data_IF_965052219251
#
_entry.id   IF_965052219251
#
_cell.length_a   1.000
_cell.length_b   1.000
_cell.length_c   1.000
_cell.angle_alpha   90.00
_cell.angle_beta   90.00
_cell.angle_gamma   90.00
#
_symmetry.space_group_name_H-M   'P 1'
#
loop_
_entity.id
_entity.type
_entity.pdbx_description
1 polymer ?
#
# COMPACT_ATOMS: atom_id res chain seq x y z
N UNK A 1 -27.95 72.55 0.29
CA UNK A 1 -29.30 72.84 -0.36
C UNK A 1 -29.86 71.32 0.15
N UNK A 2 -30.76 71.21 0.89
CA UNK A 2 -32.04 70.92 1.12
C UNK A 2 -32.79 69.79 1.09
N UNK A 3 -32.71 68.98 2.33
CA UNK A 3 -33.99 68.59 2.85
C UNK A 3 -34.75 67.19 2.19
N UNK A 4 -34.83 66.55 3.40
CA UNK A 4 -35.66 65.69 4.02
C UNK A 4 -36.82 65.51 3.49
N UNK A 5 -37.65 63.88 3.79
CA UNK A 5 -38.25 63.71 5.01
C UNK A 5 -39.01 62.10 5.18
N UNK A 6 -38.75 62.03 6.49
CA UNK A 6 -39.34 61.00 7.21
C UNK A 6 -41.17 61.45 6.83
N UNK A 7 -41.53 60.07 7.12
CA UNK A 7 -43.20 59.72 7.58
C UNK A 7 -43.86 58.39 7.57
N UNK A 8 -43.58 57.90 8.38
CA UNK A 8 -44.34 57.70 9.99
C UNK A 8 -46.09 57.28 9.08
N UNK A 9 -46.53 56.42 10.07
CA UNK A 9 -48.04 56.53 10.45
C UNK A 9 -48.82 55.40 9.58
N UNK A 10 -49.74 54.32 10.18
CA UNK A 10 -50.29 53.97 11.08
C UNK A 10 -51.25 52.92 10.66
N UNK A 11 -51.46 51.85 12.06
CA UNK A 11 -52.51 51.00 11.82
C UNK A 11 -53.93 51.10 11.66
N UNK A 12 -54.66 50.20 10.83
CA UNK A 12 -56.21 49.87 11.28
C UNK A 12 -56.29 48.22 11.90
N UNK A 13 -56.39 48.12 13.15
CA UNK A 13 -57.39 46.81 13.54
C UNK A 13 -58.85 47.19 12.73
N UNK A 14 -58.86 45.58 12.35
CA UNK A 14 -60.78 45.72 12.51
C UNK A 14 -60.74 44.20 12.76
N UNK A 15 -61.46 43.88 13.47
CA UNK A 15 -61.53 42.65 13.66
C UNK A 15 -62.83 42.17 13.19
N UNK A 16 -63.05 40.97 12.57
CA UNK A 16 -64.25 39.58 12.34
C UNK A 16 -64.47 38.57 13.09
N UNK A 17 -64.89 38.50 14.18
CA UNK A 17 -65.32 37.38 14.99
C UNK A 17 -66.11 36.32 14.68
N UNK A 18 -65.77 35.34 14.95
CA UNK A 18 -66.64 34.10 14.04
C UNK A 18 -66.37 33.24 12.92
N UNK A 19 -65.61 32.12 13.52
CA UNK A 19 -66.46 30.44 13.11
C UNK A 19 -65.51 29.93 13.16
N UNK A 20 -65.35 29.29 14.89
CA UNK A 20 -64.65 27.61 15.59
C UNK A 20 -65.21 26.40 14.78
N UNK A 21 -64.67 26.17 13.62
CA UNK A 21 -64.47 24.79 13.82
C UNK A 21 -63.22 23.94 13.57
N UNK A 22 -63.23 23.74 15.05
CA UNK A 22 -62.44 22.60 15.33
C UNK A 22 -62.48 21.52 14.41
N UNK A 23 -61.18 21.21 13.38
CA UNK A 23 -60.45 20.20 12.63
C UNK A 23 -59.91 19.43 13.41
N UNK A 24 -59.78 18.50 14.01
CA UNK A 24 -59.19 17.60 14.77
C UNK A 24 -57.69 17.21 14.06
N UNK A 25 -56.77 17.66 13.99
CA UNK A 25 -55.70 18.10 13.62
C UNK A 25 -55.11 16.47 14.46
N UNK A 26 -55.41 15.23 13.09
CA UNK A 26 -55.35 13.93 13.33
C UNK A 26 -53.38 14.04 13.66
N UNK A 27 -52.74 14.13 14.64
CA UNK A 27 -50.69 14.10 14.49
C UNK A 27 -50.95 13.44 13.84
N UNK A 28 -50.13 13.14 12.34
CA UNK A 28 -49.07 12.14 11.94
C UNK A 28 -48.59 11.41 12.72
N UNK A 29 -48.54 10.26 12.77
CA UNK A 29 -47.34 9.45 13.96
C UNK A 29 -45.99 9.46 13.06
N UNK A 30 -45.07 10.15 14.71
CA UNK A 30 -43.48 10.46 14.27
C UNK A 30 -43.22 9.20 13.17
N UNK A 31 -42.79 9.82 11.63
CA UNK A 31 -42.06 9.35 11.10
C UNK A 31 -40.93 9.34 11.74
N UNK A 32 -40.62 7.82 12.39
CA UNK A 32 -39.47 7.31 12.44
C UNK A 32 -38.52 7.30 11.60
N UNK A 33 -37.36 8.45 11.69
CA UNK A 33 -36.06 8.61 11.03
C UNK A 33 -35.50 7.59 10.90
N UNK A 34 -35.13 6.36 9.94
CA UNK A 34 -34.62 5.53 10.06
C UNK A 34 -33.23 6.07 10.16
N UNK A 35 -32.78 5.56 12.03
CA UNK A 35 -31.61 5.86 13.23
C UNK A 35 -30.47 5.23 12.43
N UNK A 36 -30.02 5.69 11.58
CA UNK A 36 -28.63 4.52 10.95
C UNK A 36 -27.82 4.78 11.70
N UNK A 37 -27.73 3.19 12.35
CA UNK A 37 -26.99 2.63 13.36
C UNK A 37 -25.39 2.74 12.61
N UNK A 38 -24.67 3.79 12.76
CA UNK A 38 -23.24 3.75 12.93
C UNK A 38 -22.44 3.44 14.29
N UNK A 39 -21.93 2.37 13.42
CA UNK A 39 -20.53 2.43 14.35
C UNK A 39 -19.28 3.30 14.35
N UNK A 40 -19.37 4.09 16.03
CA UNK A 40 -17.90 4.58 15.76
C UNK A 40 -16.68 3.75 16.14
N UNK A 41 -15.65 3.90 15.27
CA UNK A 41 -14.25 3.05 15.76
C UNK A 41 -13.22 4.06 15.73
N UNK A 42 -12.66 3.43 16.77
CA UNK A 42 -11.31 4.79 17.08
C UNK A 42 -10.23 3.68 16.43
N UNK A 43 -9.27 4.12 15.73
CA UNK A 43 -8.06 3.72 15.08
C UNK A 43 -7.05 3.09 16.16
N UNK A 44 -6.79 2.19 15.96
CA UNK A 44 -5.82 1.66 16.40
C UNK A 44 -4.15 1.35 16.50
N UNK A 45 -3.07 1.56 16.93
CA UNK A 45 -1.98 1.30 16.64
C UNK A 45 -1.76 0.05 15.29
N UNK A 46 -1.29 0.44 14.17
CA UNK A 46 -1.04 0.02 13.21
C UNK A 46 -2.50 -0.55 12.56
N UNK A 47 -3.06 -0.03 12.53
CA UNK A 47 -4.51 -0.11 11.50
C UNK A 47 -4.80 0.75 10.24
N UNK A 48 -5.29 0.23 9.50
CA UNK A 48 -5.27 0.52 7.79
C UNK A 48 -6.93 0.38 7.46
N UNK A 49 -7.67 1.40 6.82
CA UNK A 49 -8.33 1.55 6.59
C UNK A 49 -9.05 0.12 5.99
N UNK A 50 -7.97 -0.13 4.47
CA UNK A 50 -8.54 -1.33 4.38
C UNK A 50 -8.69 -2.77 5.75
N UNK A 51 -7.22 -2.75 6.76
CA UNK A 51 -7.96 -3.94 7.46
C UNK A 51 -9.12 -3.71 8.07
N UNK A 52 -9.75 -2.41 8.63
CA UNK A 52 -10.82 -1.67 9.06
C UNK A 52 -12.53 -2.25 8.34
N UNK A 53 -12.33 -2.08 7.05
CA UNK A 53 -12.84 -2.11 6.06
C UNK A 53 -13.11 -3.78 5.84
N UNK A 54 -12.35 -4.93 5.86
CA UNK A 54 -12.01 -6.27 6.20
C UNK A 54 -12.65 -6.13 7.61
N UNK A 55 -12.48 -5.98 8.75
CA UNK A 55 -12.31 -6.19 9.82
C UNK A 55 -14.28 -6.30 10.04
N UNK A 56 -14.82 -5.28 9.65
CA UNK A 56 -16.58 -4.48 9.78
C UNK A 56 -17.01 -5.52 8.58
N UNK A 57 -16.32 -6.11 7.56
CA UNK A 57 -16.97 -6.32 6.03
C UNK A 57 -17.78 -5.06 5.49
N UNK A 58 -17.23 -3.83 5.81
CA UNK A 58 -17.42 -2.84 4.80
C UNK A 58 -16.66 -2.48 3.37
N UNK A 59 -17.45 -1.91 2.33
CA UNK A 59 -16.50 -1.09 1.60
C UNK A 59 -15.25 -0.25 1.93
N UNK A 60 -14.07 -0.29 1.47
CA UNK A 60 -13.50 0.62 1.72
C UNK A 60 -13.95 2.30 1.10
N UNK A 61 -14.41 1.96 0.32
CA UNK A 61 -14.93 3.41 -0.46
C UNK A 61 -16.32 4.10 0.41
N UNK A 62 -16.93 2.97 1.11
CA UNK A 62 -18.24 3.22 1.88
C UNK A 62 -17.40 4.18 3.13
N UNK A 63 -16.21 3.09 4.11
CA UNK A 63 -15.76 4.39 4.93
C UNK A 63 -14.99 5.67 4.84
N UNK A 64 -14.61 5.68 3.60
CA UNK A 64 -13.78 6.88 2.76
C UNK A 64 -14.89 7.69 2.47
N UNK A 65 -16.32 7.60 2.59
CA UNK A 65 -17.62 8.80 2.14
C UNK A 65 -18.13 8.74 3.24
N UNK A 66 -18.07 7.97 4.04
CA UNK A 66 -18.47 8.55 5.56
C UNK A 66 -17.99 9.31 6.29
N UNK A 67 -16.87 9.44 6.08
CA UNK A 67 -15.50 10.21 7.24
C UNK A 67 -15.27 11.19 6.18
N UNK A 68 -15.28 11.30 4.76
CA UNK A 68 -14.94 12.56 4.24
C UNK A 68 -13.02 12.80 4.19
N UNK A 69 -12.54 10.93 4.13
CA UNK A 69 -11.05 10.69 4.11
C UNK A 69 -11.08 11.37 3.05
N UNK A 70 -9.52 12.21 2.91
CA UNK A 70 -9.00 12.99 0.86
C UNK A 70 -7.93 11.95 0.95
N UNK A 71 -7.76 10.97 1.83
CA UNK A 71 -6.03 9.95 1.67
C UNK A 71 -6.49 9.01 2.52
N UNK A 72 -7.27 7.69 1.85
CA UNK A 72 -7.68 6.21 2.54
C UNK A 72 -6.14 5.10 3.44
N UNK A 73 -4.74 6.44 3.18
CA UNK A 73 -3.87 5.78 3.68
C UNK A 73 -3.38 6.29 4.58
N UNK A 74 -4.20 7.48 4.59
CA UNK A 74 -3.84 8.27 6.17
C UNK A 74 -4.56 9.01 7.19
N UNK A 75 -4.67 7.30 7.67
CA UNK A 75 -5.36 7.51 9.10
C UNK A 75 -4.52 7.43 10.32
N UNK A 76 -4.66 7.56 11.39
CA UNK A 76 -3.87 8.33 12.98
C UNK A 76 -4.36 6.91 14.21
N UNK A 77 -3.32 6.61 14.77
CA UNK A 77 -3.58 6.00 16.02
C UNK A 77 -4.74 6.94 16.91
N UNK A 78 -5.49 6.77 17.43
CA UNK A 78 -7.06 7.93 18.05
C UNK A 78 -7.98 8.10 17.48
N UNK A 79 -7.86 8.51 15.74
CA UNK A 79 -9.01 8.46 14.50
C UNK A 79 -9.86 7.74 14.97
N UNK A 80 -10.93 8.99 14.82
CA UNK A 80 -12.84 8.08 15.05
C UNK A 80 -13.19 8.01 13.55
N UNK A 81 -13.94 7.10 13.68
CA UNK A 81 -14.48 6.74 12.01
C UNK A 81 -15.48 5.96 12.29
N UNK A 82 -16.46 7.17 11.68
CA UNK A 82 -17.82 6.34 10.96
C UNK A 82 -18.11 5.04 10.46
N UNK A 83 -18.24 4.15 10.78
CA UNK A 83 -18.37 2.83 10.12
C UNK A 83 -20.22 2.81 9.49
N UNK A 84 -20.50 3.05 8.31
CA UNK A 84 -21.86 2.84 7.94
C UNK A 84 -22.23 1.73 7.88
N UNK A 85 -23.54 0.88 8.23
CA UNK A 85 -24.47 -0.46 8.28
C UNK A 85 -24.03 -1.51 9.35
N UNK A 86 -23.06 -0.63 10.32
CA UNK A 86 -22.56 -1.87 10.86
C UNK A 86 -23.91 -1.73 12.30
N UNK A 87 -24.52 -2.63 12.52
CA UNK A 87 -25.43 -2.89 13.84
C UNK A 87 -25.13 -3.47 14.57
N UNK A 88 -25.10 -3.18 16.00
CA UNK A 88 -24.79 -4.18 16.94
C UNK A 88 -25.83 -4.87 16.96
N UNK A 89 -25.98 -6.13 16.80
CA UNK A 89 -26.46 -7.18 17.98
C UNK A 89 -26.24 -8.42 18.16
N UNK A 90 -25.88 -7.87 19.44
CA UNK A 90 -25.06 -9.05 20.52
C UNK A 90 -25.85 -10.00 20.27
N UNK A 91 -26.31 -11.11 19.39
CA UNK A 91 -26.60 -12.37 19.39
C UNK A 91 -25.47 -13.62 20.20
N UNK A 92 -25.08 -13.97 21.35
CA UNK A 92 -24.29 -15.10 21.79
C UNK A 92 -24.29 -16.35 20.55
N UNK A 93 -23.40 -15.85 20.18
CA UNK A 93 -22.63 -17.44 19.30
C UNK A 93 -23.11 -18.56 19.90
N UNK A 94 -23.46 -19.37 20.29
CA UNK A 94 -22.81 -20.70 20.71
C UNK A 94 -22.05 -21.39 20.38
N UNK A 95 -20.67 -21.95 21.39
CA UNK A 95 -19.09 -22.11 20.73
C UNK A 95 -19.64 -23.94 20.11
N UNK A 96 -20.07 -23.69 19.17
CA UNK A 96 -19.72 -25.09 18.18
C UNK A 96 -18.41 -25.30 18.67
N UNK A 97 -18.31 -26.87 19.38
CA UNK A 97 -17.34 -27.44 19.26
C UNK A 97 -16.65 -28.29 17.89
N UNK A 98 -15.17 -27.65 17.51
CA UNK A 98 -14.85 -27.85 16.62
C UNK A 98 -15.01 -29.78 15.98
N UNK A 99 -15.34 -29.90 15.08
CA UNK A 99 -15.52 -31.27 14.11
C UNK A 99 -14.58 -31.56 13.11
N UNK A 100 -13.83 -32.44 13.18
CA UNK A 100 -12.54 -32.09 12.08
C UNK A 100 -13.08 -32.52 11.19
N UNK A 101 -13.00 -31.92 9.76
CA UNK A 101 -13.31 -32.38 8.78
C UNK A 101 -13.53 -31.14 7.54
N UNK A 102 -13.26 -31.28 6.39
CA UNK A 102 -13.40 -30.11 5.40
C UNK A 102 -15.17 -30.43 5.13
N UNK A 103 -15.76 -29.15 5.58
CA UNK A 103 -17.40 -28.94 4.80
C UNK A 103 -17.61 -28.50 3.50
N UNK A 104 -18.78 -28.68 2.83
CA UNK A 104 -18.91 -28.38 1.21
C UNK A 104 -19.88 -27.50 1.32
N UNK A 105 -19.89 -26.26 1.33
CA UNK A 105 -20.67 -24.69 1.19
C UNK A 105 -21.13 -24.86 -0.35
N UNK A 106 -22.44 -24.58 -0.84
CA UNK A 106 -22.67 -23.92 -2.19
C UNK A 106 -23.17 -22.32 -1.89
N UNK A 107 -22.15 -21.81 -2.36
CA UNK A 107 -22.46 -20.19 -2.90
C UNK A 107 -24.18 -19.88 -3.12
N UNK A 108 -24.59 -19.17 -2.45
CA UNK A 108 -25.94 -18.56 -2.45
C UNK A 108 -25.75 -17.25 -3.48
N UNK A 109 -26.79 -16.64 -3.97
CA UNK A 109 -26.54 -15.24 -4.43
C UNK A 109 -26.26 -14.28 -3.79
N UNK A 110 -25.49 -13.28 -3.79
CA UNK A 110 -25.13 -12.27 -2.38
C UNK A 110 -23.96 -12.75 -2.06
N UNK A 111 -23.61 -14.00 -2.09
CA UNK A 111 -22.33 -14.22 -0.97
C UNK A 111 -21.18 -14.31 -1.19
N UNK A 112 -20.16 -13.53 -0.40
CA UNK A 112 -18.76 -13.16 -0.82
C UNK A 112 -17.93 -14.32 -0.31
N UNK A 113 -16.95 -14.50 -0.54
CA UNK A 113 -16.16 -15.61 0.23
C UNK A 113 -16.03 -15.29 2.04
N UNK A 114 -15.70 -13.55 2.17
CA UNK A 114 -15.64 -12.97 3.13
C UNK A 114 -17.22 -13.36 3.98
N UNK A 115 -18.36 -12.91 3.72
CA UNK A 115 -19.37 -13.13 4.48
C UNK A 115 -19.66 -15.09 4.54
N UNK A 116 -18.66 -15.98 4.06
CA UNK A 116 -18.82 -17.05 4.14
C UNK A 116 -17.98 -17.85 5.70
N UNK A 117 -16.58 -17.08 4.90
CA UNK A 117 -15.82 -17.21 6.31
C UNK A 117 -15.48 -16.33 7.48
N UNK A 118 -16.82 -15.91 7.47
CA UNK A 118 -17.20 -14.92 8.84
C UNK A 118 -18.03 -15.79 9.62
N UNK A 119 -19.07 -17.04 8.52
CA UNK A 119 -20.32 -17.16 9.22
C UNK A 119 -19.71 -18.74 9.33
N UNK A 120 -18.12 -19.23 9.13
CA UNK A 120 -17.66 -20.50 9.22
C UNK A 120 -16.77 -20.55 10.53
N UNK A 121 -16.25 -18.78 10.88
CA UNK A 121 -15.10 -18.43 11.93
C UNK A 121 -13.86 -19.14 11.07
N UNK A 122 -13.61 -18.94 9.67
CA UNK A 122 -12.47 -19.28 9.27
C UNK A 122 -11.73 -18.37 8.72
N UNK A 123 -10.59 -17.68 7.89
CA UNK A 123 -10.19 -17.20 7.03
C UNK A 123 -10.58 -17.16 5.80
N UNK A 124 -10.50 -16.03 4.98
CA UNK A 124 -10.82 -16.19 3.72
C UNK A 124 -9.96 -16.91 2.83
N UNK A 125 -9.00 -16.60 3.53
CA UNK A 125 -7.21 -17.10 3.02
C UNK A 125 -7.13 -18.86 3.11
N UNK A 126 -7.58 -19.41 4.31
CA UNK A 126 -7.96 -20.25 4.57
C UNK A 126 -8.98 -21.33 3.20
N UNK A 127 -10.05 -20.52 3.09
CA UNK A 127 -11.07 -20.71 2.15
C UNK A 127 -10.33 -20.81 0.63
N UNK A 128 -9.58 -19.81 0.17
CA UNK A 128 -8.79 -19.92 -0.71
C UNK A 128 -8.30 -20.82 -1.36
N UNK A 129 -6.83 -20.92 -0.22
CA UNK A 129 -6.42 -22.23 -0.22
C UNK A 129 -6.81 -23.63 -0.77
N UNK A 130 -7.70 -23.78 0.08
CA UNK A 130 -8.41 -25.04 0.29
C UNK A 130 -9.14 -25.29 -0.90
N UNK A 131 -9.56 -24.31 -2.06
CA UNK A 131 -10.36 -24.57 -3.14
C UNK A 131 -9.72 -24.08 -4.16
N UNK A 132 -8.12 -23.86 -3.93
CA UNK A 132 -7.08 -23.24 -5.19
C UNK A 132 -7.88 -22.32 -5.73
N UNK A 133 -8.26 -21.29 -5.31
CA UNK A 133 -8.76 -20.11 -6.14
C UNK A 133 -7.54 -18.88 -5.82
N UNK A 134 -7.02 -17.92 -6.62
CA UNK A 134 -6.51 -16.81 -6.66
C UNK A 134 -7.51 -15.53 -6.85
N UNK A 135 -8.97 -15.25 -6.90
CA UNK A 135 -9.69 -14.15 -6.66
C UNK A 135 -10.28 -14.46 -5.17
N UNK A 136 -10.88 -13.73 -4.73
CA UNK A 136 -11.90 -14.25 -3.65
C UNK A 136 -12.92 -13.24 -4.15
N UNK A 137 -13.01 -12.52 -5.34
CA UNK A 137 -14.46 -12.25 -5.71
C UNK A 137 -14.55 -13.22 -6.73
N UNK A 138 -14.26 -14.14 -7.27
CA UNK A 138 -14.93 -14.89 -8.28
C UNK A 138 -15.47 -16.29 -8.17
N UNK A 139 -16.28 -16.13 -6.84
CA UNK A 139 -17.24 -16.77 -6.46
C UNK A 139 -18.69 -17.21 -7.28
N UNK A 140 -19.01 -17.60 -7.65
CA UNK A 140 -20.62 -18.22 -8.20
C UNK A 140 -21.83 -18.57 -7.49
N UNK A 141 -22.71 -18.05 -7.39
CA UNK A 141 -24.01 -18.85 -6.74
C UNK A 141 -23.95 -19.81 -7.99
N UNK A 142 -24.18 -20.84 -6.95
CA UNK A 142 -23.94 -22.41 -6.73
C UNK A 142 -22.86 -22.77 -6.99
N UNK A 143 -21.74 -22.22 -7.08
CA UNK A 143 -20.51 -23.25 -6.69
C UNK A 143 -20.52 -23.74 -5.37
N UNK A 144 -19.70 -25.09 -5.56
CA UNK A 144 -19.24 -25.64 -4.30
C UNK A 144 -18.15 -25.04 -3.66
N UNK A 145 -17.91 -24.62 -2.33
CA UNK A 145 -16.42 -24.67 -1.65
C UNK A 145 -16.61 -25.38 -0.82
N UNK A 146 -15.30 -25.92 -1.04
CA UNK A 146 -14.64 -26.51 0.60
C UNK A 146 -14.22 -25.19 1.60
N UNK A 147 -15.23 -25.49 2.79
CA UNK A 147 -14.24 -24.93 3.82
C UNK A 147 -13.81 -25.83 4.97
N UNK A 148 -12.80 -24.82 5.61
CA UNK A 148 -12.02 -25.53 6.55
C UNK A 148 -12.64 -26.13 7.59
N UNK A 149 -13.16 -27.05 7.93
CA UNK A 149 -13.49 -27.63 9.40
C UNK A 149 -13.42 -27.58 10.67
N UNK A 150 -13.32 -26.58 11.73
CA UNK A 150 -12.19 -26.47 12.78
C UNK A 150 -10.98 -25.44 12.89
N UNK A 151 -10.65 -24.91 13.99
CA UNK A 151 -9.98 -23.90 13.77
C UNK A 151 -8.99 -24.42 12.90
N UNK A 152 -8.10 -23.19 12.20
CA UNK A 152 -7.05 -23.43 11.31
C UNK A 152 -6.21 -24.58 11.56
N UNK A 153 -5.83 -25.82 10.44
CA UNK A 153 -4.49 -26.52 11.29
C UNK A 153 -3.61 -25.78 11.86
N UNK A 154 -3.70 -26.44 12.70
CA UNK A 154 -2.20 -26.22 13.01
C UNK A 154 -1.25 -26.04 12.25
N UNK A 155 -0.43 -25.01 12.29
CA UNK A 155 0.31 -24.81 10.88
C UNK A 155 1.44 -26.04 10.53
N UNK A 156 1.49 -26.76 9.32
CA UNK A 156 1.57 -27.66 9.11
C UNK A 156 3.16 -28.01 9.54
N UNK A 157 3.47 -28.44 10.38
CA UNK A 157 5.00 -28.96 11.25
C UNK A 157 5.77 -28.74 10.06
N UNK A 158 6.70 -27.29 9.82
CA UNK A 158 7.76 -27.07 8.98
C UNK A 158 8.36 -27.99 9.11
N UNK A 159 8.82 -28.13 8.12
CA UNK A 159 10.35 -29.48 7.61
C UNK A 159 11.49 -28.81 8.68
N UNK A 160 12.43 -29.89 9.62
CA UNK A 160 13.08 -29.37 10.37
C UNK A 160 14.41 -28.87 9.23
N UNK A 161 14.91 -27.85 8.91
CA UNK A 161 15.35 -27.40 10.52
C UNK A 161 14.11 -26.08 10.37
N UNK A 162 13.60 -25.98 10.12
CA UNK A 162 12.99 -24.76 9.78
C UNK A 162 11.89 -24.62 11.17
N UNK A 163 11.99 -23.79 11.94
CA UNK A 163 11.44 -23.50 13.35
C UNK A 163 10.20 -22.23 13.00
N UNK A 164 10.15 -21.16 12.36
CA UNK A 164 9.50 -20.33 12.16
C UNK A 164 9.50 -19.65 10.88
N UNK A 165 8.56 -19.23 9.78
CA UNK A 165 8.14 -18.26 8.68
C UNK A 165 7.59 -17.59 9.15
N UNK A 166 8.17 -15.74 9.21
CA UNK A 166 7.21 -14.89 10.21
C UNK A 166 6.99 -13.86 8.73
N UNK A 167 6.05 -13.66 7.73
CA UNK A 167 5.91 -12.76 6.77
C UNK A 167 5.62 -11.23 8.00
N UNK A 168 6.07 -10.47 7.85
CA UNK A 168 5.45 -8.79 8.28
C UNK A 168 3.81 -8.66 7.98
N UNK A 169 3.61 -8.84 6.69
CA UNK A 169 2.50 -8.98 6.20
C UNK A 169 1.55 -10.20 5.51
N UNK A 170 0.78 -10.97 6.20
CA UNK A 170 0.62 -12.44 5.46
C UNK A 170 -0.34 -12.07 3.84
N UNK A 171 -1.13 -10.61 4.29
CA UNK A 171 -2.30 -10.27 2.98
C UNK A 171 -1.28 -8.72 2.72
N UNK A 172 -0.67 -8.68 1.57
CA UNK A 172 0.25 -7.70 1.38
C UNK A 172 -0.84 -6.91 -0.41
N UNK A 173 -0.20 -5.48 0.18
CA UNK A 173 -0.60 -4.38 -0.79
C UNK A 173 0.05 -4.52 -2.43
N UNK A 174 0.01 -4.70 -3.72
CA UNK A 174 0.18 -4.12 -4.42
C UNK A 174 1.51 -2.73 -4.45
N UNK A 175 3.08 -3.19 -5.14
CA UNK A 175 4.09 -2.18 -5.12
C UNK A 175 4.54 -1.84 -3.43
N UNK A 176 4.08 -2.87 -2.60
CA UNK A 176 4.67 -2.88 -1.28
C UNK A 176 5.88 -3.88 -1.13
N UNK A 177 6.64 -3.29 0.24
CA UNK A 177 7.94 -4.29 0.27
C UNK A 177 7.68 -5.36 1.77
N UNK A 178 7.66 -6.26 1.50
CA UNK A 178 7.57 -7.38 2.26
C UNK A 178 8.71 -8.02 2.99
N UNK A 179 8.57 -8.10 4.68
CA UNK A 179 9.29 -8.91 5.08
C UNK A 179 9.60 -10.15 6.04
N UNK A 180 10.12 -11.19 5.22
CA UNK A 180 10.45 -12.67 5.80
C UNK A 180 11.32 -12.79 6.63
N UNK A 181 10.68 -13.25 7.94
CA UNK A 181 12.12 -13.66 8.60
C UNK A 181 12.13 -15.46 9.11
N UNK A 182 13.11 -16.07 9.08
CA UNK A 182 12.90 -17.60 8.90
C UNK A 182 14.08 -18.06 10.44
N UNK A 183 13.47 -18.37 11.29
CA UNK A 183 14.44 -19.03 12.60
C UNK A 183 14.71 -20.62 11.68
N UNK A 184 15.98 -20.96 12.33
CA UNK A 184 16.25 -22.63 12.05
C UNK A 184 16.65 -22.92 13.74
N UNK A 185 16.35 -23.97 13.74
CA UNK A 185 16.42 -24.94 14.78
C UNK A 185 17.86 -25.50 15.05
N UNK A 186 18.46 -25.86 13.72
CA UNK A 186 20.06 -26.86 13.41
C UNK A 186 20.89 -25.38 13.21
N UNK A 187 21.84 -25.24 14.18
CA UNK A 187 23.18 -24.64 13.92
C UNK A 187 24.39 -25.07 12.75
N UNK A 188 23.80 -26.39 12.63
CA UNK A 188 24.63 -27.00 11.47
C UNK A 188 23.91 -26.38 9.66
N UNK A 189 23.26 -26.10 9.53
CA UNK A 189 22.53 -25.06 8.31
C UNK A 189 23.16 -23.42 8.59
N UNK A 190 24.18 -23.74 7.23
CA UNK A 190 25.07 -22.40 7.25
C UNK A 190 24.57 -21.30 6.78
N UNK A 191 23.92 -21.56 5.37
CA UNK A 191 22.83 -20.95 4.60
C UNK A 191 21.54 -20.93 4.31
N UNK A 192 20.81 -19.82 4.41
CA UNK A 192 19.63 -19.90 3.65
C UNK A 192 19.39 -18.96 2.21
N UNK A 193 18.59 -19.80 1.62
CA UNK A 193 18.60 -19.15 -0.17
C UNK A 193 16.95 -19.11 -0.33
N UNK A 194 16.26 -18.55 -1.26
CA UNK A 194 14.82 -18.30 -1.57
C UNK A 194 14.72 -17.85 -2.66
N UNK A 195 13.60 -18.11 -3.60
CA UNK A 195 12.79 -17.74 -5.00
C UNK A 195 11.39 -16.87 -4.44
N UNK A 196 11.22 -15.54 -4.91
CA UNK A 196 9.90 -15.08 -5.40
C UNK A 196 9.95 -14.58 -6.42
N UNK A 197 8.46 -15.48 -7.15
CA UNK A 197 8.62 -15.54 -8.49
C UNK A 197 9.57 -15.68 -9.52
N UNK A 198 10.31 -16.53 -9.00
CA UNK A 198 11.54 -16.70 -10.22
C UNK A 198 12.90 -15.84 -9.76
N UNK A 199 12.69 -14.86 -8.93
CA UNK A 199 13.94 -14.11 -8.72
C UNK A 199 14.80 -14.56 -7.69
N UNK A 200 15.75 -14.64 -7.36
CA UNK A 200 16.50 -14.97 -6.32
C UNK A 200 16.10 -14.04 -4.91
N UNK A 201 16.10 -14.31 -3.54
CA UNK A 201 16.16 -13.83 -2.46
C UNK A 201 17.63 -13.76 -1.65
N UNK A 202 17.59 -12.64 -1.56
CA UNK A 202 19.22 -11.84 -0.52
C UNK A 202 18.48 -11.52 1.12
N UNK A 203 19.40 -12.82 1.48
CA UNK A 203 19.51 -13.04 3.01
C UNK A 203 20.19 -12.12 3.83
N UNK A 204 19.98 -11.38 4.92
CA UNK A 204 20.87 -11.25 6.38
C UNK A 204 20.34 -11.74 7.27
N UNK A 205 21.27 -11.61 8.15
CA UNK A 205 21.18 -12.32 9.37
C UNK A 205 21.33 -11.46 10.58
N UNK A 206 20.42 -11.55 11.41
CA UNK A 206 20.62 -10.38 12.89
C UNK A 206 20.24 -11.47 14.07
N UNK A 207 20.91 -11.49 15.01
CA UNK A 207 20.32 -12.21 16.43
C UNK A 207 19.78 -13.82 15.95
N UNK A 208 21.21 -14.33 15.04
CA UNK A 208 20.73 -15.85 14.41
C UNK A 208 19.92 -15.99 13.72
N UNK A 209 18.86 -15.04 13.60
CA UNK A 209 17.67 -15.11 12.72
C UNK A 209 17.95 -15.07 11.36
N UNK A 210 17.62 -15.07 10.17
CA UNK A 210 17.54 -15.23 8.87
C UNK A 210 16.80 -13.86 8.65
N UNK A 211 16.76 -12.94 7.87
CA UNK A 211 15.57 -12.12 7.40
C UNK A 211 15.96 -11.85 5.59
N UNK A 212 14.55 -11.52 4.95
CA UNK A 212 14.80 -10.76 3.89
C UNK A 212 13.96 -9.93 3.31
N UNK A 213 14.01 -9.02 2.44
CA UNK A 213 13.05 -7.79 1.58
C UNK A 213 12.71 -8.52 0.17
N UNK A 214 11.47 -8.47 0.32
CA UNK A 214 10.78 -9.17 -0.72
C UNK A 214 9.50 -8.05 -1.84
N UNK A 215 9.87 -7.58 -2.73
CA UNK A 215 9.43 -6.75 -3.52
C UNK A 215 7.70 -7.05 -4.64
N UNK A 216 7.23 -6.36 -3.94
CA UNK A 216 5.95 -6.91 -4.55
C UNK A 216 5.50 -6.05 -5.89
N UNK A 217 5.07 -6.32 -7.29
CA UNK A 217 5.23 -5.39 -8.55
C UNK A 217 4.07 -4.70 -8.09
N UNK A 218 4.09 -3.58 -8.38
CA UNK A 218 2.99 -2.29 -8.46
C UNK A 218 1.49 -3.09 -9.62
N UNK A 219 2.15 -3.83 -10.92
CA UNK A 219 0.72 -4.44 -11.35
C UNK A 219 1.06 -6.09 -10.81
N UNK A 220 1.61 -6.25 -10.26
CA UNK A 220 1.38 -8.15 -9.72
C UNK A 220 -0.21 -8.17 -9.60
N UNK A 221 -0.57 -9.22 -10.42
CA UNK A 221 -1.88 -9.51 -10.50
C UNK A 221 -2.27 -10.22 -9.10
N UNK A 222 -3.61 -9.98 -8.68
CA UNK A 222 -4.11 -10.48 -6.92
C UNK A 222 -3.92 -11.34 -7.04
N UNK A 223 -3.12 -12.38 -6.10
CA UNK A 223 -3.13 -14.02 -6.03
C UNK A 223 -2.48 -14.17 -4.82
N UNK A 224 -2.23 -15.28 -4.68
CA UNK A 224 -1.19 -16.24 -3.30
C UNK A 224 -0.09 -16.49 -4.23
N UNK A 225 0.89 -15.86 -3.70
CA UNK A 225 2.31 -15.98 -4.31
C UNK A 225 3.12 -17.29 -3.46
N UNK A 226 3.86 -18.41 -3.42
CA UNK A 226 4.56 -18.81 -2.81
C UNK A 226 5.91 -18.25 -2.75
N UNK A 227 6.73 -18.21 -1.90
CA UNK A 227 8.19 -18.13 -1.31
C UNK A 227 9.03 -18.81 -1.03
N UNK A 228 9.33 -19.09 -2.27
CA UNK A 228 10.31 -20.62 -1.85
C UNK A 228 11.47 -20.65 -0.57
N UNK A 229 11.69 -21.14 -0.16
CA UNK A 229 13.05 -21.42 0.75
C UNK A 229 13.90 -22.67 0.85
N UNK A 230 15.10 -22.40 1.04
CA UNK A 230 16.01 -23.56 0.87
C UNK A 230 17.39 -23.29 2.24
N UNK A 231 17.11 -24.20 2.42
CA UNK A 231 18.14 -24.14 4.04
C UNK A 231 19.31 -25.54 3.49
N UNK A 232 20.55 -24.88 3.61
CA UNK A 232 21.84 -25.80 3.11
C UNK A 232 22.08 -25.87 4.28
N UNK A 233 23.11 -26.73 4.70
CA UNK A 233 23.74 -27.31 5.90
C UNK A 233 24.82 -27.28 4.91
N UNK A 234 26.27 -27.42 5.79
CA UNK A 234 27.67 -27.47 5.87
C UNK A 234 28.13 -28.50 4.82
N UNK A 235 27.49 -29.45 4.90
CA UNK A 235 27.65 -30.78 3.97
C UNK A 235 26.63 -30.86 2.21
N UNK A 236 26.01 -29.82 2.39
CA UNK A 236 25.65 -29.94 0.90
C UNK A 236 24.41 -30.34 1.07
N UNK A 237 23.66 -30.88 2.32
CA UNK A 237 22.50 -31.18 2.32
C UNK A 237 21.43 -30.23 2.43
N UNK A 238 20.22 -30.32 1.65
CA UNK A 238 19.40 -28.96 1.46
C UNK A 238 17.99 -29.42 1.87
N UNK A 239 17.01 -28.46 2.73
CA UNK A 239 16.07 -28.92 2.83
C UNK A 239 15.32 -28.02 2.52
N UNK A 240 14.16 -27.95 1.93
CA UNK A 240 13.38 -26.87 0.95
C UNK A 240 11.88 -26.89 1.71
N UNK A 241 11.52 -25.51 1.73
CA UNK A 241 9.79 -25.14 2.14
C UNK A 241 9.48 -23.94 1.31
N UNK A 242 7.96 -23.70 1.69
CA UNK A 242 7.43 -22.63 1.16
C UNK A 242 6.64 -21.77 2.37
N UNK A 243 6.67 -20.98 2.02
CA UNK A 243 5.44 -19.96 2.76
C UNK A 243 4.67 -19.19 2.21
N UNK A 244 3.37 -18.90 1.56
CA UNK A 244 2.49 -17.81 1.27
C UNK A 244 2.64 -16.62 1.74
N UNK A 245 2.07 -16.07 0.76
CA UNK A 245 1.48 -14.53 0.83
C UNK A 245 0.55 -14.06 -0.12
N UNK A 246 -0.35 -13.38 0.17
CA UNK A 246 -1.47 -12.93 -0.63
C UNK A 246 -1.59 -11.85 -1.17
N UNK A 247 -1.24 -11.39 -2.30
CA UNK A 247 -1.10 -10.22 -3.04
C UNK A 247 -2.63 -9.55 -3.41
N UNK A 248 -2.60 -8.20 -2.66
CA UNK A 248 -4.45 -7.36 -3.18
C UNK A 248 -3.74 -6.52 -4.21
N UNK A 249 -4.79 -5.75 -4.73
CA UNK A 249 -5.03 -4.72 -5.66
C UNK A 249 -4.62 -3.47 -4.84
N UNK A 250 -3.76 -2.77 -5.32
CA UNK A 250 -3.45 -1.20 -4.69
C UNK A 250 -4.54 -0.36 -4.44
N UNK A 251 -4.70 0.59 -4.10
CA UNK A 251 -5.88 1.75 -4.04
C UNK A 251 -4.92 3.06 -4.68
N UNK A 252 -4.42 2.39 -6.23
CA UNK A 252 -3.89 3.21 -7.12
C UNK A 252 -4.87 4.39 -7.86
N UNK A 253 -4.64 5.58 -8.04
CA UNK A 253 -5.71 6.07 -8.81
C UNK A 253 -4.97 6.24 -10.19
N UNK A 254 -5.66 6.85 -11.27
CA UNK A 254 -5.45 7.29 -12.83
C UNK A 254 -5.54 7.98 -13.42
N UNK A 255 -4.62 8.30 -14.24
CA UNK A 255 -3.91 9.70 -14.71
C UNK A 255 -3.39 9.29 -16.62
N UNK A 256 -3.99 10.56 -17.24
CA UNK A 256 -3.69 10.39 -18.27
C UNK A 256 -2.71 11.74 -18.81
N UNK A 257 -1.38 11.47 -19.15
CA UNK A 257 -0.51 12.14 -19.09
C UNK A 257 -0.51 13.07 -20.85
N UNK A 258 -1.19 13.85 -20.81
CA UNK A 258 -0.52 14.76 -22.51
C UNK A 258 0.76 14.96 -22.72
N UNK A 259 1.51 14.72 -23.75
CA UNK A 259 2.81 15.22 -23.82
C UNK A 259 2.80 15.81 -24.92
N UNK A 260 3.34 17.66 -25.09
CA UNK A 260 3.39 17.80 -26.33
C UNK A 260 4.56 18.03 -27.12
N UNK A 261 4.64 18.20 -28.50
CA UNK A 261 5.17 17.40 -29.96
C UNK A 261 6.90 18.02 -28.68
N UNK A 262 7.30 19.06 -28.55
CA UNK A 262 8.48 19.08 -28.02
C UNK A 262 9.30 18.37 -27.44
N UNK A 263 8.42 17.08 -26.39
CA UNK A 263 9.03 16.64 -24.98
C UNK A 263 8.47 15.14 -26.00
N UNK A 264 7.70 15.16 -26.98
CA UNK A 264 7.88 13.51 -27.57
C UNK A 264 9.31 13.18 -27.82
N UNK A 265 10.27 14.23 -28.76
CA UNK A 265 11.74 13.60 -28.90
C UNK A 265 12.40 13.30 -28.07
N UNK A 266 11.88 13.05 -26.49
CA UNK A 266 12.34 12.75 -25.68
C UNK A 266 12.32 11.31 -25.40
N UNK A 267 11.27 11.37 -25.58
CA UNK A 267 10.43 9.88 -25.82
C UNK A 267 11.34 8.69 -27.04
N UNK A 268 12.49 9.00 -28.08
CA UNK A 268 12.66 8.36 -28.39
C UNK A 268 13.28 6.88 -27.47
N UNK A 269 12.64 5.86 -28.30
CA UNK A 269 12.70 4.86 -27.73
C UNK A 269 13.94 4.19 -27.54
N UNK A 270 14.90 4.38 -28.10
CA UNK A 270 17.05 4.09 -27.94
C UNK A 270 17.27 4.75 -27.17
N UNK A 271 17.00 5.98 -26.48
CA UNK A 271 17.17 6.46 -25.68
C UNK A 271 16.94 6.42 -24.32
N UNK A 272 15.60 6.20 -24.51
CA UNK A 272 15.15 5.56 -23.09
C UNK A 272 15.48 4.10 -22.81
N UNK A 273 15.73 3.19 -23.39
CA UNK A 273 16.14 1.77 -23.96
C UNK A 273 17.68 1.86 -23.14
N UNK A 274 18.23 2.83 -23.55
CA UNK A 274 20.13 2.77 -23.17
C UNK A 274 19.96 3.31 -22.18
N UNK A 275 19.51 4.34 -21.46
CA UNK A 275 19.33 4.81 -20.37
C UNK A 275 18.64 3.63 -19.02
N UNK A 276 17.71 2.85 -19.32
CA UNK A 276 17.30 1.65 -19.09
C UNK A 276 17.90 0.98 -18.74
N UNK A 277 18.95 0.49 -19.63
CA UNK A 277 20.12 -0.63 -19.30
C UNK A 277 21.18 -0.37 -18.49
N UNK A 278 21.70 0.91 -18.75
CA UNK A 278 22.35 1.69 -17.61
C UNK A 278 22.10 1.03 -16.12
N UNK A 279 20.71 1.51 -16.21
CA UNK A 279 20.45 1.44 -14.83
C UNK A 279 20.16 0.51 -14.25
N UNK A 280 19.23 -0.96 -15.15
CA UNK A 280 19.29 -2.23 -14.89
C UNK A 280 20.78 -2.89 -14.59
N UNK A 281 21.62 -2.10 -15.04
CA UNK A 281 23.33 -2.77 -14.73
C UNK A 281 23.68 -2.14 -13.31
N UNK A 282 23.21 -0.96 -12.97
CA UNK A 282 23.50 -0.70 -11.56
C UNK A 282 22.85 -1.59 -10.52
N UNK A 283 21.69 -1.37 -10.71
CA UNK A 283 20.34 -2.21 -10.03
C UNK A 283 20.56 -3.52 -9.79
N UNK A 284 21.29 -4.13 -10.65
CA UNK A 284 22.29 -5.41 -10.76
C UNK A 284 23.22 -5.60 -9.86
N UNK A 285 23.97 -4.63 -8.90
CA UNK A 285 24.90 -4.81 -8.23
C UNK A 285 24.32 -4.95 -7.02
N UNK A 286 24.37 -6.31 -6.52
CA UNK A 286 23.98 -6.46 -5.10
C UNK A 286 25.18 -6.23 -4.13
N UNK A 287 25.29 -5.72 -3.31
CA UNK A 287 25.22 -5.56 -1.44
C UNK A 287 24.89 -6.42 -0.99
N UNK A 288 25.35 -7.43 -0.55
CA UNK A 288 24.50 -8.36 0.53
C UNK A 288 24.41 -7.92 1.97
N UNK A 289 25.20 -6.57 2.70
CA UNK A 289 25.04 -6.07 3.93
C UNK A 289 23.95 -4.89 3.63
N UNK A 290 22.74 -4.70 4.28
CA UNK A 290 22.11 -3.36 4.53
C UNK A 290 23.32 -2.58 5.06
N UNK A 291 22.87 -1.84 4.74
CA UNK A 291 23.52 0.01 5.27
C UNK A 291 22.66 0.95 5.90
N UNK A 292 21.19 0.65 5.73
CA UNK A 292 20.28 1.72 6.40
C UNK A 292 20.24 1.10 8.11
N UNK A 293 19.28 1.76 8.47
CA UNK A 293 19.00 1.19 9.88
C UNK A 293 18.20 2.17 10.83
N UNK A 294 17.01 1.40 10.85
CA UNK A 294 15.30 2.02 10.71
C UNK A 294 14.99 2.93 9.86
N UNK A 295 13.73 3.41 10.18
CA UNK A 295 12.87 4.08 8.96
C UNK A 295 14.13 5.34 8.09
N UNK A 296 13.36 5.26 7.07
CA UNK A 296 13.92 6.37 6.02
C UNK A 296 13.43 7.34 6.39
N UNK A 297 13.98 8.55 5.91
CA UNK A 297 13.87 10.04 6.17
C UNK A 297 13.33 10.41 4.93
N UNK A 298 12.56 11.40 4.91
CA UNK A 298 12.00 11.90 3.55
C UNK A 298 13.17 12.80 3.15
N UNK A 299 12.89 12.66 2.03
CA UNK A 299 14.19 13.17 0.94
C UNK A 299 13.95 14.95 1.18
N UNK A 300 13.23 15.35 1.42
CA UNK A 300 12.72 16.83 1.05
C UNK A 300 12.94 17.29 2.64
N UNK A 301 12.63 18.49 2.96
CA UNK A 301 12.38 19.03 4.43
C UNK A 301 10.37 18.95 4.80
N UNK A 302 10.13 18.84 5.92
CA UNK A 302 9.29 17.95 6.33
C UNK A 302 8.25 19.89 6.35
N UNK A 303 9.20 20.57 6.55
CA UNK A 303 8.20 22.09 6.43
C UNK A 303 7.80 22.84 5.09
N UNK A 304 8.38 21.80 4.26
CA UNK A 304 7.81 21.97 2.72
C UNK A 304 7.80 20.88 2.08
N UNK A 305 6.62 20.02 2.94
CA UNK A 305 6.43 18.34 2.30
C UNK A 305 5.13 18.60 1.39
N UNK A 306 5.34 18.38 0.09
CA UNK A 306 4.38 18.57 -0.56
C UNK A 306 4.61 17.41 -1.82
N UNK A 307 3.59 16.37 -1.64
CA UNK A 307 3.35 15.29 -2.75
C UNK A 307 2.59 15.79 -4.20
N UNK A 308 3.11 15.86 -4.94
CA UNK A 308 2.37 16.02 -6.15
C UNK A 308 1.59 14.83 -7.02
N UNK A 309 2.63 13.82 -7.05
CA UNK A 309 2.12 12.51 -7.18
C UNK A 309 2.71 11.25 -6.72
N UNK A 310 1.43 10.44 -6.78
CA UNK A 310 2.15 9.46 -5.74
C UNK A 310 2.67 7.52 -6.60
N UNK A 311 3.37 6.91 -5.78
CA UNK A 311 3.74 5.58 -6.33
C UNK A 311 2.20 4.73 -6.53
N UNK A 312 2.88 4.23 -7.66
CA UNK A 312 2.09 3.48 -8.10
C UNK A 312 0.64 3.79 -8.74
N UNK A 313 0.57 5.04 -9.13
CA UNK A 313 -0.49 5.90 -9.66
C UNK A 313 -0.59 5.78 -11.47
N UNK A 314 -1.99 4.74 -11.58
CA UNK A 314 -1.61 4.30 -13.11
C UNK A 314 -1.34 4.97 -14.18
N UNK A 315 -0.51 5.03 -15.11
CA UNK A 315 -0.84 6.17 -16.37
C UNK A 315 -0.61 5.39 -17.41
N UNK A 316 -1.21 6.59 -18.44
CA UNK A 316 -1.37 6.49 -19.99
C UNK A 316 -0.88 7.65 -20.30
N UNK A 317 -0.06 7.46 -21.63
CA UNK A 317 0.12 8.79 -22.15
C UNK A 317 -0.37 9.08 -23.85
N UNK A 318 -0.99 10.40 -23.91
CA UNK A 318 -1.13 10.34 -25.27
C UNK A 318 -2.47 9.55 -25.41
N UNK A 319 -3.32 9.37 -24.35
CA UNK A 319 -4.60 8.16 -24.66
C UNK A 319 -4.32 6.93 -24.91
N UNK A 320 -3.35 6.41 -24.51
CA UNK A 320 -2.58 5.39 -25.19
C UNK A 320 -3.28 4.22 -24.28
N UNK A 321 -3.75 2.89 -24.91
CA UNK A 321 -3.93 1.81 -24.36
C UNK A 321 -3.01 1.46 -22.81
N UNK A 322 -1.76 1.52 -23.42
CA UNK A 322 -0.30 1.35 -22.71
C UNK A 322 -0.86 1.16 -21.15
N UNK A 323 -1.08 0.43 -20.17
CA UNK A 323 -0.73 0.64 -18.64
C UNK A 323 0.58 0.32 -18.33
N UNK A 324 1.11 1.62 -17.82
CA UNK A 324 1.96 2.07 -16.96
C UNK A 324 1.64 2.67 -15.78
N UNK A 325 3.13 2.25 -14.38
CA UNK A 325 2.64 3.45 -13.26
C UNK A 325 3.65 3.94 -12.88
N UNK A 326 3.55 5.30 -12.09
CA UNK A 326 4.24 6.41 -11.33
C UNK A 326 4.83 5.26 -10.45
N UNK A 327 6.92 5.01 -11.30
CA UNK A 327 7.44 4.05 -9.90
C UNK A 327 8.19 4.80 -8.84
N UNK A 328 7.30 6.10 -8.75
CA UNK A 328 8.45 6.63 -7.42
C UNK A 328 6.85 7.70 -6.62
N UNK A 329 7.50 8.25 -5.74
CA UNK A 329 6.85 9.28 -4.99
C UNK A 329 7.19 11.00 -5.60
N UNK A 330 6.43 11.41 -6.60
CA UNK A 330 7.20 13.42 -6.48
C UNK A 330 6.82 14.24 -5.47
N UNK A 331 7.68 14.60 -5.57
CA UNK A 331 7.97 16.04 -4.49
C UNK A 331 7.97 17.63 -5.46
N UNK A 332 6.67 17.94 -5.17
CA UNK A 332 6.73 19.38 -5.64
C UNK A 332 7.69 20.56 -4.43
N UNK A 333 8.27 21.34 -5.61
CA UNK A 333 8.86 22.34 -4.43
C UNK A 333 9.26 23.47 -6.09
N UNK A 334 9.98 24.36 -5.32
CA UNK A 334 10.79 25.55 -6.17
C UNK A 334 12.18 24.68 -6.32
N UNK A 335 12.83 25.40 -8.09
CA UNK A 335 14.21 24.60 -8.05
C UNK A 335 15.20 25.37 -7.28
N UNK A 336 16.01 24.78 -6.85
CA UNK A 336 16.83 24.96 -5.89
C UNK A 336 16.82 24.39 -4.48
N UNK A 337 15.38 23.55 -3.98
CA UNK A 337 15.59 22.86 -2.45
C UNK A 337 16.57 22.08 -2.58
N UNK A 338 16.66 22.15 -1.36
CA UNK A 338 17.66 20.91 -0.93
C UNK A 338 16.96 19.52 -1.09
N UNK A 339 17.95 18.73 -1.52
CA UNK A 339 17.49 16.87 -1.22
C UNK A 339 18.40 16.29 0.13
N UNK A 340 17.92 15.48 0.69
CA UNK A 340 18.60 14.84 1.21
C UNK A 340 18.67 12.99 0.88
N UNK A 341 19.49 12.66 1.41
CA UNK A 341 19.62 11.24 1.82
C UNK A 341 18.83 10.80 2.84
N UNK A 342 18.11 10.04 2.61
CA UNK A 342 17.09 9.61 3.56
C UNK A 342 17.55 8.60 4.52
N UNK A 343 18.90 7.25 4.11
CA UNK A 343 19.16 6.56 4.61
C UNK A 343 20.90 6.57 4.21
N UNK A 344 21.48 5.33 5.15
CA UNK A 344 22.95 5.89 5.09
C UNK A 344 23.10 4.73 3.23
N UNK A 345 24.15 4.43 2.52
CA UNK A 345 24.19 4.14 1.37
C UNK A 345 25.49 4.72 0.38
N UNK A 346 25.71 4.19 -0.51
CA UNK A 346 26.88 4.05 -1.01
C UNK A 346 26.32 4.55 -2.52
N UNK A 347 26.59 6.33 -3.00
CA UNK A 347 26.24 6.64 -4.43
C UNK A 347 26.70 5.73 -5.51
N UNK A 348 26.23 5.31 -6.18
CA UNK A 348 26.73 4.34 -7.24
C UNK A 348 26.23 5.17 -8.70
N UNK A 349 25.82 6.34 -8.79
CA UNK A 349 25.26 7.42 -10.12
C UNK A 349 25.21 8.44 -9.52
N UNK A 350 26.15 9.53 -10.08
CA UNK A 350 25.77 11.05 -10.15
C UNK A 350 25.93 11.83 -11.26
N UNK A 351 25.21 11.64 -12.08
CA UNK A 351 25.45 12.50 -13.40
C UNK A 351 24.28 12.40 -14.45
N UNK A 352 24.55 13.78 -15.40
CA UNK A 352 22.84 13.96 -16.17
C UNK A 352 22.92 12.86 -16.99
N UNK A 353 21.42 12.79 -16.81
CA UNK A 353 21.00 11.78 -17.57
C UNK A 353 19.66 11.99 -18.61
N UNK A 354 19.36 11.72 -20.00
CA UNK A 354 18.73 12.15 -20.85
C UNK A 354 17.56 12.57 -20.25
N UNK A 355 16.36 11.32 -19.83
CA UNK A 355 15.18 11.13 -19.54
C UNK A 355 15.23 12.07 -18.28
N UNK A 356 15.91 11.11 -17.04
CA UNK A 356 16.06 11.28 -15.62
C UNK A 356 16.56 12.45 -15.47
N UNK A 357 17.33 13.49 -16.47
CA UNK A 357 17.76 14.51 -15.63
C UNK A 357 18.99 14.59 -14.90
N UNK A 358 19.41 15.01 -14.05
CA UNK A 358 20.48 15.00 -13.54
C UNK A 358 19.95 14.22 -11.99
N UNK A 359 20.80 13.35 -12.11
CA UNK A 359 20.78 12.00 -11.27
C UNK A 359 21.73 11.59 -10.29
N UNK A 360 20.54 11.23 -9.61
CA UNK A 360 21.94 10.20 -8.35
C UNK A 360 21.05 9.03 -8.09
N UNK A 361 22.09 8.07 -7.70
CA UNK A 361 21.30 6.70 -7.57
C UNK A 361 21.84 6.22 -6.18
N UNK A 362 21.34 6.16 -5.32
CA UNK A 362 22.29 5.48 -3.27
C UNK A 362 21.94 3.62 -3.58
N UNK A 363 23.03 2.59 -3.62
CA UNK A 363 23.20 1.96 -3.11
C UNK A 363 22.84 1.34 -1.20
N UNK A 364 21.45 1.31 -0.89
CA UNK A 364 21.77 0.69 0.12
C UNK A 364 21.77 -0.27 1.02
N UNK A 365 22.16 -1.57 0.04
CA UNK A 365 22.47 -2.80 0.35
C UNK A 365 21.38 -3.98 0.27
N UNK A 366 21.74 -5.05 0.34
CA UNK A 366 20.46 -5.77 -0.07
C UNK A 366 19.62 -5.82 -1.67
N UNK A 367 20.11 -5.32 -2.77
CA UNK A 367 19.73 -4.64 -3.78
C UNK A 367 18.43 -4.11 -3.54
N UNK A 368 18.38 -2.78 -2.82
CA UNK A 368 17.82 -1.66 -2.26
C UNK A 368 18.66 -0.54 -2.76
N UNK A 369 17.77 0.08 -3.53
CA UNK A 369 18.41 1.63 -3.82
C UNK A 369 17.47 2.74 -3.89
N UNK A 370 17.95 4.10 -4.00
CA UNK A 370 17.03 4.96 -3.97
C UNK A 370 17.74 6.29 -5.12
N UNK A 371 16.65 6.09 -6.02
CA UNK A 371 16.98 7.04 -6.96
C UNK A 371 16.50 8.53 -6.79
N UNK A 372 17.15 9.43 -7.59
CA UNK A 372 16.65 11.10 -7.49
C UNK A 372 16.93 11.54 -8.43
N UNK A 373 15.98 12.17 -9.21
CA UNK A 373 15.59 12.60 -10.84
C UNK A 373 15.18 13.86 -10.45
N UNK A 374 15.62 14.44 -11.99
CA UNK A 374 15.64 15.89 -12.23
C UNK A 374 15.79 16.95 -11.30
N UNK A 375 17.07 16.88 -10.87
CA UNK A 375 17.65 18.01 -10.05
C UNK A 375 17.91 18.67 -10.67
N UNK A 376 18.69 20.13 -10.07
CA UNK A 376 19.15 21.33 -11.01
C UNK A 376 20.84 21.21 -10.47
N UNK A 377 21.18 20.73 -9.18
CA UNK A 377 22.65 20.42 -9.07
C UNK A 377 22.65 19.16 -8.44
N UNK A 378 23.70 18.58 -8.59
CA UNK A 378 24.29 17.13 -7.74
C UNK A 378 25.16 17.66 -6.59
N UNK A 379 25.15 17.63 -5.80
CA UNK A 379 26.00 17.81 -4.73
C UNK A 379 26.68 16.45 -3.91
N UNK A 380 26.63 15.50 -4.88
CA UNK A 380 27.54 14.34 -4.65
C UNK A 380 28.29 13.77 -5.89
N UNK A 381 29.32 12.66 -5.22
CA UNK A 381 30.04 12.46 -6.90
C UNK A 381 29.57 10.25 -6.46
N UNK A 382 29.81 9.79 -7.65
CA UNK A 382 29.59 8.77 -7.57
C UNK A 382 30.95 8.24 -6.90
N UNK A 383 31.01 7.02 -5.97
CA UNK A 383 31.90 6.05 -4.82
C UNK A 383 31.44 6.88 -3.44
N UNK A 384 30.52 7.90 -3.67
CA UNK A 384 30.90 8.68 -1.84
C UNK A 384 29.72 7.79 -1.27
N UNK A 385 30.52 7.67 -0.02
CA UNK A 385 29.49 7.58 0.90
C UNK A 385 28.78 8.18 1.46
N UNK A 386 27.32 7.66 2.11
CA UNK A 386 26.63 8.85 2.69
C UNK A 386 26.11 9.00 3.75
N UNK A 387 25.26 9.30 4.97
CA UNK A 387 24.63 9.19 6.33
C UNK A 387 22.96 9.94 5.62
N UNK A 388 21.78 9.42 6.80
CA UNK A 388 20.83 9.99 6.83
C UNK A 388 20.87 11.31 7.07
N UNK A 389 19.93 12.37 5.77
CA UNK A 389 20.24 13.51 6.36
C UNK A 389 21.14 14.37 5.04
N UNK A 390 21.98 13.71 4.72
CA UNK A 390 23.16 14.60 4.00
C UNK A 390 22.18 15.17 2.69
N UNK A 391 23.07 16.23 2.24
CA UNK A 391 22.77 17.08 0.75
C UNK A 391 23.50 16.34 -0.17
N UNK A 392 22.20 15.75 -1.11
CA UNK A 392 22.81 15.14 -2.17
C UNK A 392 22.37 15.87 -3.55
N UNK A 393 21.74 17.11 -3.10
CA UNK A 393 21.50 17.84 -4.66
C UNK A 393 20.22 18.82 -4.20
N UNK A 394 19.48 19.69 -5.69
CA UNK A 394 18.71 20.21 -5.54
C UNK A 394 17.87 19.81 -6.24
N UNK A 395 16.42 20.37 -5.89
CA UNK A 395 15.63 20.05 -6.66
C UNK A 395 15.38 20.83 -8.30
N UNK A 396 15.13 20.34 -9.55
CA UNK A 396 15.19 20.79 -10.81
C UNK A 396 14.03 20.52 -11.62
N UNK A 397 14.21 20.64 -13.33
CA UNK A 397 13.53 20.80 -13.92
C UNK A 397 14.74 19.89 -15.08
N UNK A 398 15.04 19.29 -15.08
CA UNK A 398 15.78 18.51 -16.40
C UNK A 398 15.31 17.19 -16.42
N UNK A 399 15.66 17.05 -17.68
CA UNK A 399 15.11 15.76 -18.44
C UNK A 399 13.73 16.04 -18.53
N UNK A 400 13.02 14.86 -18.96
CA UNK A 400 11.62 14.54 -19.26
C UNK A 400 10.55 15.13 -18.24
N UNK A 401 10.29 16.01 -17.78
CA UNK A 401 9.67 16.53 -16.70
C UNK A 401 8.40 17.90 -17.44
N UNK A 402 7.23 17.71 -16.36
CA UNK A 402 5.99 19.10 -16.78
C UNK A 402 6.63 20.03 -15.60
N UNK A 403 7.47 19.95 -14.76
CA UNK A 403 7.57 21.22 -14.18
C UNK A 403 8.27 20.80 -12.64
N UNK A 404 9.06 21.85 -11.87
CA UNK A 404 10.36 21.60 -11.34
C UNK A 404 9.38 20.48 -10.26
N UNK A 405 10.16 19.67 -9.93
CA UNK A 405 9.78 18.45 -8.93
C UNK A 405 11.05 17.73 -8.49
N UNK A 406 11.01 16.85 -7.32
CA UNK A 406 11.50 15.79 -7.37
C UNK A 406 11.48 14.21 -7.45
N UNK A 407 11.50 13.65 -8.18
CA UNK A 407 11.15 12.38 -8.17
C UNK A 407 11.98 11.22 -7.68
N UNK A 408 11.55 10.38 -6.68
CA UNK A 408 12.16 9.44 -5.52
C UNK A 408 11.52 8.19 -5.33
N UNK A 409 12.45 7.99 -5.82
CA UNK A 409 12.04 6.11 -6.50
C UNK A 409 12.55 5.41 -5.73
N UNK A 410 12.30 4.20 -5.06
CA UNK A 410 12.74 3.10 -4.61
C UNK A 410 13.33 1.77 -5.22
N UNK A 411 13.82 1.00 -5.47
CA UNK A 411 13.95 -0.26 -5.95
C UNK A 411 14.81 -1.06 -5.37
N UNK A 412 13.98 -2.38 -5.75
CA UNK A 412 14.39 -3.95 -4.35
C UNK A 412 14.57 -4.85 -5.97
N UNK A 413 15.41 -5.17 -5.97
CA UNK A 413 16.13 -6.15 -6.68
C UNK A 413 15.37 -5.59 -8.06
N UNK A 414 15.72 -4.84 -8.48
CA UNK A 414 15.57 -3.98 -9.60
C UNK A 414 13.67 -3.33 -9.77
N UNK A 415 12.83 -3.78 -9.16
CA UNK A 415 11.48 -3.75 -8.89
C UNK A 415 11.32 -2.32 -8.19
N UNK A 416 10.46 -2.14 -8.77
CA UNK A 416 10.35 0.01 -8.08
C UNK A 416 8.96 -0.72 -7.17
N UNK A 417 9.02 0.02 -5.73
CA UNK A 417 8.48 -0.44 -4.46
C UNK A 417 8.02 0.94 -3.54
N UNK A 418 7.29 1.18 -2.84
CA UNK A 418 6.20 2.05 -2.21
C UNK A 418 7.28 3.08 -1.17
N UNK A 419 7.89 4.03 -2.15
CA UNK A 419 8.95 4.78 -0.85
C UNK A 419 8.00 5.10 0.34
N UNK A 420 7.47 5.87 0.28
CA UNK A 420 6.49 6.36 1.80
C UNK A 420 6.48 4.67 2.77
N UNK A 421 6.25 4.08 1.99
CA UNK A 421 6.36 2.42 3.42
C UNK A 421 7.39 2.46 3.55
N UNK A 422 8.88 2.66 3.49
CA UNK A 422 9.98 3.04 4.53
C UNK A 422 10.33 3.94 5.07
N UNK A 423 9.40 5.26 4.91
CA UNK A 423 9.42 6.09 5.94
C UNK A 423 8.64 5.91 6.90
N UNK A 424 7.62 5.68 6.56
CA UNK A 424 6.50 4.70 7.52
C UNK A 424 6.61 3.96 8.57
N UNK A 425 7.79 2.37 8.23
CA UNK A 425 7.53 1.42 8.92
C UNK A 425 9.55 1.74 8.48
N UNK A 426 9.84 0.89 9.80
CA UNK A 426 10.82 0.14 10.03
C UNK A 426 10.87 -1.39 9.25
N UNK A 427 12.05 -0.97 8.33
CA UNK A 427 12.24 -2.24 7.79
C UNK A 427 13.84 -2.93 7.95
N UNK A 428 13.60 -3.69 8.89
CA UNK A 428 15.10 -4.29 9.48
C UNK A 428 16.27 -4.55 8.68
#
# INVERSE_FOLDING_TARGET
MLRHKISLILLIALAWLLCRTTIPVVAAPPQDDPQQDHLTYTVQPNDTLIKIALRYNLKLTDIVLANQILNPNLIFPGQQLTLPGVSFQATPVPAASPTPGAQFYTAQVDDSLFTIASNYGVSVGAILLLNGFSNPDLIQAGQVLKIPGGPLPSPELLPAPFVTIALSEPVITQGRTLVVKVSLSDSTFTSLSGQFEGSPLFFSQTNGAFWTIVPIHALAEPNIYPIMLTATRADGTQVNTFENVTVIEGPYGSENIQLDDSRGQLLDEELIRLEQEKLTNLWSRISLRPRWAGPFLYPVAIETLRITSYFGTRRSYNDSTELSFHGGTDFGGGVGRPIFAPAAGRVVLAEPLTVRGNAVLIDHGLGLFSGYWHQSELAVSEGQEVQAGDLIGTIGHTGLVTGPHLHWELRLNGIAVEPLQWVQQAIP
#
